data_IF_175599482858
#
_entry.id   IF_175599482858
#
_cell.length_a   1.000
_cell.length_b   1.000
_cell.length_c   1.000
_cell.angle_alpha   90.00
_cell.angle_beta   90.00
_cell.angle_gamma   90.00
#
_symmetry.space_group_name_H-M   'P 1'
#
loop_
_entity.id
_entity.type
_entity.pdbx_description
1 polymer ?
#
# COMPACT_ATOMS: atom_id res chain seq x y z
N UNK A 1 8.49 31.28 -30.20
CA UNK A 1 8.57 29.57 -30.91
C UNK A 1 7.73 28.62 -30.05
N UNK A 2 6.89 27.88 -30.24
CA UNK A 2 6.12 26.93 -29.70
C UNK A 2 7.27 25.91 -29.50
N UNK A 3 7.41 25.61 -27.90
CA UNK A 3 8.33 24.29 -28.01
C UNK A 3 7.55 23.06 -27.91
N UNK A 4 7.71 22.18 -28.75
CA UNK A 4 7.64 20.79 -29.61
C UNK A 4 8.25 19.36 -28.46
N UNK A 5 7.60 19.00 -27.39
CA UNK A 5 7.41 17.92 -27.01
C UNK A 5 8.17 16.49 -27.52
N UNK A 6 7.47 16.46 -28.65
CA UNK A 6 7.49 14.89 -29.87
C UNK A 6 8.82 15.45 -30.33
N UNK A 7 8.90 16.46 -30.76
CA UNK A 7 10.55 16.48 -31.40
C UNK A 7 11.75 16.52 -30.38
N UNK A 8 11.27 17.38 -29.50
CA UNK A 8 12.26 17.45 -27.94
C UNK A 8 12.74 16.13 -27.90
N UNK A 9 11.62 14.80 -27.27
CA UNK A 9 12.11 13.71 -26.91
C UNK A 9 12.01 12.49 -28.10
N UNK A 10 11.90 13.01 -28.90
CA UNK A 10 12.30 12.27 -30.33
C UNK A 10 11.30 10.92 -30.09
N UNK A 11 9.69 11.16 -29.33
CA UNK A 11 8.64 10.19 -29.51
C UNK A 11 7.70 10.74 -30.29
N UNK A 12 6.93 9.22 -30.28
CA UNK A 12 5.79 9.03 -30.77
C UNK A 12 4.86 10.64 -29.60
N UNK A 13 4.03 11.06 -30.22
CA UNK A 13 2.75 11.93 -29.14
C UNK A 13 2.27 11.27 -28.35
N UNK A 14 1.34 9.60 -29.05
CA UNK A 14 0.87 9.20 -28.01
C UNK A 14 1.75 8.92 -26.73
N UNK A 15 2.71 8.80 -26.90
CA UNK A 15 3.49 8.05 -25.31
C UNK A 15 4.12 9.49 -24.51
N UNK A 16 3.75 10.58 -24.94
CA UNK A 16 4.59 11.63 -24.54
C UNK A 16 3.56 11.66 -22.76
N UNK A 17 2.38 11.21 -22.37
CA UNK A 17 1.91 11.22 -21.63
C UNK A 17 2.57 10.29 -20.57
N UNK A 18 3.08 9.29 -20.96
CA UNK A 18 3.68 8.03 -20.54
C UNK A 18 4.73 8.61 -19.09
N UNK A 19 4.46 8.14 -18.22
CA UNK A 19 5.84 8.60 -17.15
C UNK A 19 6.87 7.76 -17.63
N UNK A 20 6.56 6.41 -17.93
CA UNK A 20 7.77 5.34 -17.99
C UNK A 20 7.99 4.73 -19.24
N UNK A 21 9.08 4.00 -19.65
CA UNK A 21 8.50 3.68 -21.23
C UNK A 21 8.60 4.02 -22.63
N UNK A 22 8.46 5.55 -22.20
CA UNK A 22 8.77 6.14 -23.76
C UNK A 22 9.79 6.14 -24.50
N UNK A 23 9.60 5.17 -25.60
CA UNK A 23 10.64 4.96 -26.76
C UNK A 23 10.78 5.93 -27.64
N UNK A 24 12.22 5.80 -27.66
CA UNK A 24 12.53 7.48 -29.01
C UNK A 24 12.53 6.36 -30.25
N UNK A 25 11.82 6.98 -31.66
CA UNK A 25 11.65 6.78 -33.07
C UNK A 25 13.07 5.80 -33.52
N UNK A 26 14.12 5.80 -32.85
CA UNK A 26 15.10 4.84 -33.33
C UNK A 26 15.31 3.75 -32.62
N UNK A 27 14.41 3.58 -31.47
CA UNK A 27 14.18 2.71 -30.52
C UNK A 27 13.17 1.69 -30.88
N UNK A 28 11.88 2.51 -31.68
CA UNK A 28 10.88 1.52 -31.83
C UNK A 28 10.98 0.71 -33.13
N UNK A 29 12.32 1.03 -33.90
CA UNK A 29 12.96 0.71 -35.38
C UNK A 29 13.23 -0.37 -34.94
N UNK A 30 14.71 -0.50 -34.37
CA UNK A 30 15.94 -1.00 -33.96
C UNK A 30 15.28 -2.30 -33.00
N UNK A 31 14.71 -2.13 -32.07
CA UNK A 31 14.66 -2.81 -30.54
C UNK A 31 13.24 -3.78 -30.92
N UNK A 32 13.45 -5.18 -30.41
CA UNK A 32 12.20 -6.38 -30.87
C UNK A 32 11.19 -6.22 -29.09
N UNK A 33 10.19 -6.56 -29.65
CA UNK A 33 9.06 -6.23 -28.21
C UNK A 33 9.36 -7.84 -27.54
N UNK A 34 9.24 -7.73 -26.22
CA UNK A 34 9.61 -8.94 -25.05
C UNK A 34 8.05 -9.12 -24.55
N UNK A 35 7.89 -9.88 -24.63
CA UNK A 35 6.69 -10.10 -23.72
C UNK A 35 5.31 -10.73 -24.83
N UNK A 36 4.44 -9.21 -24.66
CA UNK A 36 3.40 -9.60 -25.40
C UNK A 36 3.45 -9.20 -26.65
N UNK A 37 3.01 -10.46 -27.36
CA UNK A 37 3.48 -10.15 -29.33
C UNK A 37 1.94 -9.80 -29.67
N UNK A 38 0.74 -10.06 -29.21
CA UNK A 38 -0.51 -9.82 -29.94
C UNK A 38 -1.58 -8.66 -28.87
N UNK A 39 -2.41 -7.99 -28.88
CA UNK A 39 -3.08 -7.29 -29.01
C UNK A 39 -4.08 -8.18 -27.65
N UNK A 40 -3.94 -9.40 -27.76
CA UNK A 40 -4.88 -10.15 -27.11
C UNK A 40 -3.73 -10.45 -25.68
N UNK A 41 -2.62 -10.63 -25.75
CA UNK A 41 -1.84 -10.90 -24.75
C UNK A 41 -1.79 -9.57 -23.96
N UNK A 42 -1.59 -8.64 -24.56
CA UNK A 42 -1.82 -7.06 -23.84
C UNK A 42 -3.47 -6.77 -23.15
N UNK A 43 -4.12 -7.32 -23.38
CA UNK A 43 -5.66 -7.06 -23.08
C UNK A 43 -5.64 -8.51 -22.11
N UNK A 44 -5.00 -9.72 -21.61
CA UNK A 44 -4.45 -10.58 -20.81
C UNK A 44 -3.64 -10.17 -19.92
N UNK A 45 -2.66 -9.15 -19.91
CA UNK A 45 -1.98 -8.62 -19.52
C UNK A 45 -2.59 -7.54 -18.45
N UNK A 46 -3.28 -6.87 -19.10
CA UNK A 46 -3.92 -5.54 -18.29
C UNK A 46 -5.00 -6.58 -17.19
N UNK A 47 -5.58 -7.56 -17.84
CA UNK A 47 -6.80 -8.16 -16.93
C UNK A 47 -6.34 -8.85 -15.69
N UNK A 48 -4.90 -9.22 -16.07
CA UNK A 48 -4.26 -9.97 -14.59
C UNK A 48 -3.26 -8.53 -13.52
N UNK A 49 -3.44 -7.39 -14.08
CA UNK A 49 -2.48 -6.76 -13.63
C UNK A 49 -3.55 -6.37 -12.51
N UNK A 50 -5.23 -5.64 -13.06
CA UNK A 50 -6.10 -5.19 -11.98
C UNK A 50 -6.71 -6.25 -10.99
N UNK A 51 -6.74 -7.74 -11.09
CA UNK A 51 -7.35 -8.12 -10.89
C UNK A 51 -5.76 -8.36 -9.56
N UNK A 52 -4.83 -8.25 -9.84
CA UNK A 52 -3.58 -8.19 -8.81
C UNK A 52 -3.56 -7.00 -7.65
N UNK A 53 -4.01 -6.09 -8.61
CA UNK A 53 -3.77 -4.54 -7.07
C UNK A 53 -5.11 -4.49 -6.97
N UNK A 54 -6.20 -5.33 -7.22
CA UNK A 54 -7.65 -5.66 -6.57
C UNK A 54 -7.38 -6.43 -5.35
N UNK A 55 -7.06 -7.42 -5.41
CA UNK A 55 -6.12 -8.70 -4.73
C UNK A 55 -5.29 -7.66 -3.35
N UNK A 56 -4.38 -7.45 -3.97
CA UNK A 56 -3.19 -6.65 -2.98
C UNK A 56 -4.23 -5.57 -2.08
N UNK A 57 -4.78 -5.00 -2.75
CA UNK A 57 -5.97 -3.80 -1.91
C UNK A 57 -6.68 -4.19 -1.14
N UNK A 58 -7.49 -5.28 -1.22
CA UNK A 58 -7.93 -6.60 -0.09
C UNK A 58 -7.05 -6.74 0.73
N UNK A 59 -6.00 -7.08 0.49
CA UNK A 59 -5.15 -7.93 1.29
C UNK A 59 -4.44 -6.54 2.48
N UNK A 60 -4.18 -5.78 1.98
CA UNK A 60 -3.62 -4.29 2.73
C UNK A 60 -5.04 -3.90 3.83
N UNK A 61 -6.05 -3.93 3.47
CA UNK A 61 -7.45 -3.51 3.76
C UNK A 61 -7.59 -4.26 4.91
N UNK A 62 -7.57 -5.91 5.28
CA UNK A 62 -7.78 -6.62 5.86
C UNK A 62 -6.13 -6.95 7.02
N UNK A 63 -5.06 -6.71 6.18
CA UNK A 63 -3.35 -6.50 7.17
C UNK A 63 -4.05 -5.53 8.00
N UNK A 64 -5.05 -4.08 8.23
CA UNK A 64 -4.95 -3.40 9.01
C UNK A 64 -5.63 -3.35 9.83
N UNK A 65 -7.24 -3.98 9.26
CA UNK A 65 -8.20 -4.59 10.44
C UNK A 65 -7.60 -5.52 11.46
N UNK A 66 -7.00 -6.75 10.83
CA UNK A 66 -6.23 -7.60 12.12
C UNK A 66 -5.19 -7.22 12.67
N UNK A 67 -4.41 -6.10 12.28
CA UNK A 67 -3.93 -5.09 13.35
C UNK A 67 -4.48 -4.43 14.52
N UNK A 68 -5.59 -3.95 13.88
CA UNK A 68 -6.31 -3.75 14.83
C UNK A 68 -6.97 -4.47 16.66
N UNK A 69 -7.37 -5.83 15.42
CA UNK A 69 -7.70 -6.64 16.51
C UNK A 69 -6.37 -7.50 17.72
N UNK A 70 -5.38 -7.25 16.35
CA UNK A 70 -4.58 -7.71 17.69
C UNK A 70 -3.93 -6.61 18.82
N UNK A 71 -4.16 -5.70 18.39
CA UNK A 71 -3.91 -4.68 19.21
C UNK A 71 -4.62 -4.62 20.39
N UNK A 72 -6.06 -4.63 20.34
CA UNK A 72 -7.10 -4.96 21.38
C UNK A 72 -7.47 -5.67 22.36
N UNK A 73 -5.97 -7.41 21.77
CA UNK A 73 -6.57 -8.41 22.05
C UNK A 73 -5.02 -8.61 22.85
N UNK A 74 -4.09 -7.52 22.86
CA UNK A 74 -2.99 -7.57 23.35
C UNK A 74 -3.30 -6.63 24.95
N UNK A 75 -4.00 -5.63 24.41
CA UNK A 75 -4.26 -4.62 25.41
C UNK A 75 -4.86 -5.15 26.46
N UNK A 76 -6.29 -6.18 26.34
CA UNK A 76 -7.01 -7.14 27.18
C UNK A 76 -6.22 -7.69 28.01
N UNK A 77 -4.87 -8.31 27.56
CA UNK A 77 -3.90 -9.65 28.41
C UNK A 77 -3.09 -8.82 29.24
N UNK A 78 -2.89 -7.55 28.51
CA UNK A 78 -1.56 -6.07 29.61
C UNK A 78 -2.88 -5.88 30.73
N UNK A 79 -4.19 -5.34 30.76
CA UNK A 79 -5.04 -5.04 31.17
C UNK A 79 -5.25 -6.29 32.59
N UNK A 80 -5.25 -7.39 31.93
CA UNK A 80 -5.77 -8.57 32.86
C UNK A 80 -4.35 -8.85 33.67
N UNK A 81 -2.96 -8.93 33.49
CA UNK A 81 -2.04 -8.77 34.13
C UNK A 81 -2.26 -7.56 35.49
N UNK A 82 -2.42 -6.80 34.77
CA UNK A 82 -2.43 -5.63 35.82
C UNK A 82 -3.48 -5.74 37.28
N UNK A 83 -4.80 -6.71 36.76
CA UNK A 83 -6.00 -6.67 37.49
C UNK A 83 -5.55 -7.00 38.84
N UNK A 84 -3.86 -7.33 39.29
CA UNK A 84 -3.73 -7.41 41.10
C UNK A 84 -3.10 -6.90 41.16
N UNK A 85 -2.71 -5.77 40.42
CA UNK A 85 -1.52 -4.75 40.75
C UNK A 85 -2.34 -3.49 42.06
N UNK A 86 -1.25 -3.04 42.79
CA UNK A 86 -1.46 -2.24 43.20
C UNK A 86 -2.34 -0.47 42.72
N UNK A 87 -1.39 0.03 41.55
CA UNK A 87 -1.59 0.80 40.95
C UNK A 87 -2.34 -0.24 39.65
N UNK A 88 -3.55 0.51 39.48
CA UNK A 88 -4.58 0.43 38.25
C UNK A 88 -4.17 1.37 37.47
N UNK A 89 -3.86 0.63 35.75
CA UNK A 89 -3.73 1.59 34.29
C UNK A 89 -5.59 2.57 34.05
N UNK A 90 -4.87 3.94 34.17
CA UNK A 90 -6.35 4.57 34.06
C UNK A 90 -6.00 4.62 32.63
N UNK A 91 -7.72 4.66 32.30
CA UNK A 91 -8.25 4.76 30.69
C UNK A 91 -8.18 6.34 29.97
N UNK A 92 -7.38 6.44 29.27
CA UNK A 92 -7.03 7.96 28.75
C UNK A 92 -7.93 8.16 27.59
N UNK A 93 -8.15 7.19 26.78
CA UNK A 93 -9.09 7.11 25.78
C UNK A 93 -9.91 5.92 25.03
N UNK A 94 -11.26 5.84 25.11
CA UNK A 94 -11.33 4.35 24.50
C UNK A 94 -11.18 3.96 23.47
N UNK A 95 -11.49 2.16 23.27
CA UNK A 95 -10.82 1.89 21.87
C UNK A 95 -12.69 2.15 20.88
N UNK A 96 -12.12 2.31 19.60
CA UNK A 96 -12.95 2.44 18.66
C UNK A 96 -13.05 1.44 17.56
N UNK A 97 -13.60 1.27 16.66
CA UNK A 97 -13.66 0.42 15.13
C UNK A 97 -12.30 0.17 14.62
N UNK A 98 -11.70 1.56 14.56
CA UNK A 98 -9.95 1.45 14.04
C UNK A 98 -9.21 1.22 14.74
N UNK A 99 -9.14 1.38 16.29
CA UNK A 99 -7.69 1.44 17.34
C UNK A 99 -8.31 0.60 18.45
N UNK A 100 -7.56 -0.14 19.36
CA UNK A 100 -7.46 -0.06 20.62
C UNK A 100 -7.64 0.79 21.34
N UNK A 101 -8.12 0.83 23.14
CA UNK A 101 -7.85 1.72 23.81
C UNK A 101 -6.97 2.24 24.06
N UNK A 102 -6.69 3.13 24.77
CA UNK A 102 -5.14 4.45 25.25
C UNK A 102 -5.35 4.24 26.65
N UNK A 103 -4.31 3.57 27.35
CA UNK A 103 -4.35 3.26 28.99
C UNK A 103 -3.39 4.10 29.45
N UNK A 104 -3.39 4.51 30.53
CA UNK A 104 -2.03 4.76 30.96
C UNK A 104 -1.28 4.33 32.07
N UNK A 105 -0.58 3.76 32.45
CA UNK A 105 0.08 2.58 33.30
C UNK A 105 0.78 3.61 34.22
N UNK A 106 0.80 3.65 35.67
CA UNK A 106 1.52 4.29 36.40
C UNK A 106 2.94 4.02 36.56
N UNK A 107 4.02 4.68 36.14
CA UNK A 107 5.58 4.34 36.42
C UNK A 107 6.08 3.37 37.55
N UNK A 108 6.34 2.13 37.47
CA UNK A 108 6.65 1.61 38.41
C UNK A 108 8.00 0.34 37.65
N UNK A 109 9.36 0.40 38.14
CA UNK A 109 10.37 0.02 37.81
C UNK A 109 9.88 -1.68 38.07
N UNK A 110 10.08 -2.28 36.88
CA UNK A 110 10.14 -4.29 36.88
C UNK A 110 11.66 -4.80 38.39
N UNK A 111 11.26 -5.39 38.76
CA UNK A 111 11.97 -5.66 39.52
C UNK A 111 12.98 -6.97 38.54
#
# INVERSE_FOLDING_TARGET
RSFDLAEYFDTDESLISRKYNRLRRKDLATKNVIGARSKEDVKKADRLRRARYSELLKRQKRAKELEVVVAKLQLKKDLAKSKNSELQPVMIKPGTVDSAGVWKWTYERKR
#
